data_IF_929764947400
#
_entry.id   IF_929764947400
#
_cell.length_a   1.000
_cell.length_b   1.000
_cell.length_c   1.000
_cell.angle_alpha   90.00
_cell.angle_beta   90.00
_cell.angle_gamma   90.00
#
_symmetry.space_group_name_H-M   'P 1'
#
loop_
_entity.id
_entity.type
_entity.pdbx_description
1 polymer ?
#
# COMPACT_ATOMS: atom_id res chain seq x y z
N UNK A 1 3.09 1.05 -2.63
CA UNK A 1 2.81 3.06 -2.11
C UNK A 1 1.24 2.46 -1.83
N UNK A 2 0.81 3.39 -0.39
CA UNK A 2 -0.38 3.55 0.28
C UNK A 2 -0.68 4.33 0.12
N UNK A 3 -2.39 4.36 -0.46
CA UNK A 3 -3.14 5.70 -0.51
C UNK A 3 -4.49 5.49 0.20
N UNK A 4 -5.61 6.24 0.35
CA UNK A 4 -6.76 6.22 0.24
C UNK A 4 -6.63 5.39 1.56
N UNK A 5 -6.91 5.74 3.05
CA UNK A 5 -6.75 4.95 4.16
C UNK A 5 -7.80 5.47 4.96
N UNK A 6 -9.03 4.44 5.26
CA UNK A 6 -9.81 4.71 5.54
C UNK A 6 -9.67 4.00 7.35
N UNK A 7 -10.14 4.49 8.60
CA UNK A 7 -9.81 3.33 9.58
C UNK A 7 -11.17 3.85 10.38
N UNK A 8 -12.29 2.72 10.30
CA UNK A 8 -13.84 3.42 11.15
C UNK A 8 -13.41 2.16 11.99
N UNK A 9 -13.98 2.52 13.54
CA UNK A 9 -14.61 1.81 14.29
C UNK A 9 -15.74 1.36 14.74
N UNK A 10 -16.01 0.25 14.95
CA UNK A 10 -17.32 -0.48 15.23
C UNK A 10 -17.21 -1.32 16.74
N UNK A 11 -17.46 -0.81 17.50
CA UNK A 11 -17.59 -1.54 18.79
C UNK A 11 -16.03 -1.40 19.27
N UNK A 12 -15.69 -2.73 19.48
CA UNK A 12 -14.31 -2.75 19.80
C UNK A 12 -13.35 -3.47 18.75
N UNK A 13 -14.18 -3.30 17.16
CA UNK A 13 -13.47 -3.92 16.10
C UNK A 13 -12.89 -2.38 15.79
N UNK A 14 -11.77 -2.42 14.82
CA UNK A 14 -11.83 -1.39 13.63
C UNK A 14 -11.81 -2.16 12.27
N UNK A 15 -12.10 -1.55 11.44
CA UNK A 15 -12.00 -1.84 10.10
C UNK A 15 -10.89 -0.73 8.83
N UNK A 16 -10.05 -1.60 8.53
CA UNK A 16 -9.24 -0.48 7.74
C UNK A 16 -9.06 -1.28 6.44
N UNK A 17 -9.85 0.31 5.22
CA UNK A 17 -9.43 0.16 4.54
C UNK A 17 -8.65 0.99 3.57
N UNK A 18 -8.07 0.70 2.73
CA UNK A 18 -6.60 1.17 1.72
C UNK A 18 -6.51 0.44 0.67
N UNK A 19 -6.03 1.41 -0.45
CA UNK A 19 -5.34 0.92 -2.05
C UNK A 19 -3.84 1.13 -1.83
N UNK A 20 -3.05 -0.46 -2.11
CA UNK A 20 -2.38 -1.03 -1.99
C UNK A 20 -1.99 -0.68 -3.20
N UNK A 21 -0.29 -0.34 -3.97
CA UNK A 21 0.17 -0.32 -5.09
C UNK A 21 0.75 -1.34 -5.19
N UNK A 22 0.93 -2.37 -6.13
CA UNK A 22 2.06 -3.19 -6.00
C UNK A 22 2.64 -3.62 -7.44
N UNK A 23 3.71 -4.19 -7.94
CA UNK A 23 3.94 -4.35 -9.53
C UNK A 23 2.85 -4.92 -10.26
N UNK A 24 2.87 -4.57 -11.24
CA UNK A 24 1.76 -4.90 -12.58
C UNK A 24 2.04 -6.81 -12.64
N UNK A 25 3.71 -6.64 -12.29
CA UNK A 25 3.56 -7.83 -12.77
C UNK A 25 3.61 -9.11 -12.04
N UNK A 26 3.10 -8.47 -10.50
CA UNK A 26 2.99 -9.80 -9.76
C UNK A 26 2.02 -10.57 -10.17
N UNK A 27 1.65 -11.96 -9.85
CA UNK A 27 0.95 -12.76 -9.97
C UNK A 27 -0.17 -12.83 -8.68
N UNK A 28 -1.33 -13.57 -8.80
CA UNK A 28 -2.30 -13.44 -7.77
C UNK A 28 -1.46 -14.00 -6.13
N UNK A 29 -0.63 -15.17 -6.69
CA UNK A 29 0.10 -15.67 -4.81
C UNK A 29 1.32 -14.57 -4.74
N UNK A 30 1.77 -13.73 -5.57
CA UNK A 30 2.86 -12.86 -5.27
C UNK A 30 2.11 -11.92 -4.14
N UNK A 31 0.89 -11.47 -4.98
CA UNK A 31 0.09 -9.82 -4.54
C UNK A 31 -0.77 -10.32 -3.59
N UNK A 32 -1.22 -11.90 -2.73
CA UNK A 32 -1.70 -11.62 -2.11
C UNK A 32 -0.26 -12.00 -0.75
N UNK A 33 0.59 -12.85 -1.10
CA UNK A 33 1.98 -12.99 -0.31
C UNK A 33 2.45 -11.74 0.44
N UNK A 34 2.50 -10.48 -0.08
CA UNK A 34 2.76 -8.74 -0.06
C UNK A 34 1.53 -8.58 1.01
N UNK A 35 0.38 -8.96 0.49
CA UNK A 35 -0.81 -8.29 1.71
C UNK A 35 -1.10 -9.16 2.71
N UNK A 36 -0.62 -10.09 3.21
CA UNK A 36 -0.45 -11.47 3.99
C UNK A 36 0.64 -10.60 4.99
N UNK A 37 1.88 -10.04 4.40
CA UNK A 37 2.77 -9.60 5.09
C UNK A 37 2.63 -8.00 5.80
N UNK A 38 1.67 -7.55 5.35
CA UNK A 38 1.17 -6.15 5.79
C UNK A 38 0.05 -6.12 6.88
N UNK A 39 -1.07 -7.38 6.75
CA UNK A 39 -1.88 -7.56 8.08
C UNK A 39 -1.06 -8.03 9.14
N UNK A 40 -0.37 -9.00 8.61
CA UNK A 40 0.81 -9.71 9.91
C UNK A 40 1.02 -8.84 10.62
N UNK A 41 2.27 -7.55 9.72
CA UNK A 41 2.67 -6.42 10.57
C UNK A 41 1.78 -5.94 11.99
N UNK A 42 0.63 -5.77 11.31
CA UNK A 42 -0.13 -4.29 11.53
C UNK A 42 -0.92 -5.14 12.99
N UNK A 43 -1.02 -6.23 12.87
CA UNK A 43 -2.14 -7.47 13.60
C UNK A 43 -1.23 -7.51 15.06
N UNK A 44 0.32 -7.76 14.17
CA UNK A 44 1.09 -7.89 15.53
C UNK A 44 1.34 -6.50 17.02
N UNK A 45 0.82 -5.80 15.52
CA UNK A 45 1.51 -4.55 16.65
C UNK A 45 0.19 -3.83 17.40
N UNK A 46 -0.94 -4.47 16.94
CA UNK A 46 -2.72 -3.83 17.35
C UNK A 46 -3.26 -4.80 18.65
N UNK A 47 -3.90 -4.18 19.53
CA UNK A 47 -4.37 -5.20 20.34
C UNK A 47 -5.96 -5.20 20.32
N UNK A 48 -6.04 -4.76 19.04
CA UNK A 48 -7.38 -5.12 18.47
C UNK A 48 -8.29 -5.99 17.64
N UNK A 49 -9.25 -6.15 17.53
CA UNK A 49 -9.77 -7.19 16.64
C UNK A 49 -10.22 -6.18 15.04
N UNK A 50 -9.29 -6.96 14.15
CA UNK A 50 -9.17 -5.49 12.77
C UNK A 50 -9.42 -6.63 11.69
N UNK A 51 -10.40 -6.29 10.92
CA UNK A 51 -10.90 -6.32 9.66
C UNK A 51 -10.36 -5.42 8.70
N UNK A 52 -9.66 -6.19 7.91
CA UNK A 52 -8.62 -5.66 7.23
C UNK A 52 -9.36 -5.65 5.59
N UNK A 53 -9.14 -4.62 4.55
CA UNK A 53 -9.88 -4.54 3.23
C UNK A 53 -9.25 -3.70 2.45
N UNK A 54 -8.15 -4.32 2.25
CA UNK A 54 -7.47 -3.87 1.20
C UNK A 54 -7.67 -4.00 -0.35
N UNK A 55 -7.69 -2.92 -1.49
CA UNK A 55 -7.42 -2.69 -2.56
C UNK A 55 -6.22 -2.99 -3.25
N UNK A 56 -5.80 -3.73 -4.11
CA UNK A 56 -4.82 -3.99 -4.49
C UNK A 56 -4.64 -3.05 -6.06
N UNK A 57 -3.53 -2.44 -6.18
CA UNK A 57 -4.05 -1.56 -7.54
C UNK A 57 -2.14 -2.01 -8.46
N UNK A 58 -2.30 -1.73 -9.57
CA UNK A 58 -1.16 -2.23 -10.09
C UNK A 58 -0.78 -0.68 -10.17
N UNK A 59 0.93 -1.22 -10.66
CA UNK A 59 1.81 0.10 -10.57
C UNK A 59 1.45 0.57 -11.97
N UNK A 60 1.72 2.19 -12.28
CA UNK A 60 1.54 2.27 -13.52
C UNK A 60 2.87 3.62 -13.92
N UNK A 61 3.57 3.89 -15.10
CA UNK A 61 4.68 4.79 -15.23
C UNK A 61 5.04 5.69 -14.14
N UNK A 62 4.08 6.22 -13.88
CA UNK A 62 4.15 7.61 -13.35
C UNK A 62 4.12 6.92 -11.11
N UNK A 63 3.81 5.73 -10.95
CA UNK A 63 4.20 5.20 -9.69
C UNK A 63 5.85 5.18 -9.38
N UNK A 64 6.42 4.78 -11.14
CA UNK A 64 8.47 4.54 -10.89
C UNK A 64 8.70 5.69 -10.01
N UNK A 65 8.93 6.81 -10.39
CA UNK A 65 9.20 7.96 -9.06
C UNK A 65 9.34 7.50 -7.67
N UNK A 66 8.44 7.10 -7.05
CA UNK A 66 8.13 6.70 -5.67
C UNK A 66 8.53 5.28 -5.62
N UNK A 67 8.49 4.25 -6.22
CA UNK A 67 8.82 3.31 -5.83
C UNK A 67 10.12 2.84 -6.00
N UNK A 68 10.13 2.14 -4.50
CA UNK A 68 11.45 1.44 -4.28
C UNK A 68 12.13 0.22 -4.34
N UNK A 69 11.30 -0.34 -5.37
CA UNK A 69 11.77 -1.82 -6.23
C UNK A 69 13.16 -1.24 -7.10
N UNK A 70 14.33 -1.68 -6.41
CA UNK A 70 15.54 -1.18 -7.39
C UNK A 70 15.89 -1.97 -8.42
N UNK A 71 15.46 -3.03 -8.26
CA UNK A 71 15.46 -4.98 -9.18
C UNK A 71 14.36 -4.55 -10.22
N UNK A 72 13.82 -3.62 -10.02
CA UNK A 72 12.62 -3.75 -10.85
C UNK A 72 12.74 -4.43 -12.38
N UNK A 73 12.47 -4.95 -13.12
CA UNK A 73 12.71 -5.39 -14.54
C UNK A 73 12.12 -4.60 -15.42
N UNK A 74 10.99 -3.79 -15.19
CA UNK A 74 10.04 -3.01 -15.97
C UNK A 74 9.93 -1.93 -15.89
N UNK A 75 11.13 -1.29 -15.03
CA UNK A 75 11.04 0.06 -14.55
C UNK A 75 11.24 0.98 -15.65
N UNK A 76 10.01 2.29 -15.84
CA UNK A 76 10.17 2.93 -17.01
C UNK A 76 10.62 4.32 -16.45
N UNK A 77 10.98 4.56 -15.28
CA UNK A 77 10.70 5.72 -14.79
C UNK A 77 11.75 5.71 -13.97
N UNK A 78 13.36 6.48 -13.56
CA UNK A 78 13.62 6.62 -12.27
C UNK A 78 13.39 7.20 -11.38
N UNK A 79 14.04 6.22 -9.78
CA UNK A 79 13.72 6.60 -8.53
C UNK A 79 13.71 8.07 -8.48
N UNK A 80 12.92 8.78 -8.15
CA UNK A 80 13.04 10.15 -7.62
C UNK A 80 12.96 10.41 -5.84
N UNK A 81 12.25 10.43 -5.42
CA UNK A 81 12.16 10.15 -4.24
C UNK A 81 11.03 9.37 -2.63
N UNK A 82 11.00 8.88 -1.71
CA UNK A 82 10.60 8.43 -1.21
C UNK A 82 9.22 8.49 -0.49
N UNK A 83 8.26 8.17 -0.58
CA UNK A 83 6.69 8.88 0.09
C UNK A 83 6.97 8.53 1.08
N UNK A 84 7.11 8.99 2.49
CA UNK A 84 6.98 8.70 3.97
C UNK A 84 5.70 7.87 4.52
N UNK A 85 5.64 6.99 5.02
CA UNK A 85 3.88 6.73 5.44
C UNK A 85 3.43 7.57 6.95
N UNK A 86 3.39 8.84 6.51
CA UNK A 86 2.38 9.63 7.65
C UNK A 86 1.08 9.71 7.12
N UNK A 87 0.08 10.12 8.45
CA UNK A 87 -1.38 10.21 8.31
C UNK A 87 -1.76 10.90 7.00
N UNK A 88 -0.90 12.12 6.56
CA UNK A 88 -1.63 13.09 5.43
C UNK A 88 -1.44 12.18 4.62
N UNK A 89 0.27 11.12 3.95
CA UNK A 89 -0.02 10.43 2.99
C UNK A 89 -0.55 9.39 2.98
N UNK A 90 -0.84 8.50 3.72
CA UNK A 90 -1.72 6.87 3.48
C UNK A 90 -2.79 7.75 3.57
N UNK A 91 -3.34 8.47 3.84
CA UNK A 91 -5.08 9.36 3.53
C UNK A 91 -5.15 9.44 2.30
N UNK A 92 -4.31 10.37 1.89
CA UNK A 92 -4.46 11.07 0.36
C UNK A 92 -5.41 10.56 -0.42
N UNK A 93 -6.22 10.60 -1.08
CA UNK A 93 -7.38 10.16 -2.00
C UNK A 93 -6.49 9.25 -2.92
N UNK A 94 -5.20 9.90 -3.30
CA UNK A 94 -4.52 9.65 -4.91
C UNK A 94 -3.77 9.15 -4.75
N UNK A 95 -3.06 8.14 -5.24
CA UNK A 95 -2.01 7.65 -5.56
C UNK A 95 -0.94 8.71 -5.67
N UNK A 96 0.25 8.28 -4.93
CA UNK A 96 1.26 9.35 -4.64
C UNK A 96 2.36 9.34 -6.17
N UNK A 97 2.71 10.50 -6.61
CA UNK A 97 3.81 10.86 -7.48
C UNK A 97 4.82 11.66 -7.12
N UNK A 98 5.46 12.13 -7.81
CA UNK A 98 7.01 12.54 -7.61
C UNK A 98 6.60 14.08 -7.69
N UNK A 99 5.13 14.31 -8.30
CA UNK A 99 4.89 16.13 -8.53
C UNK A 99 4.24 16.53 -7.24
#
# INVERSE_FOLDING_TARGET
DVHNMKIQQFGSSLHIDAHITLPWYYDLRDAHGEMEKVIILLAKNMKRSIEFNFHMDDCKPISCPVCQIKECPVREKDFVKRVEWTPENITSVDKHTAE
#
